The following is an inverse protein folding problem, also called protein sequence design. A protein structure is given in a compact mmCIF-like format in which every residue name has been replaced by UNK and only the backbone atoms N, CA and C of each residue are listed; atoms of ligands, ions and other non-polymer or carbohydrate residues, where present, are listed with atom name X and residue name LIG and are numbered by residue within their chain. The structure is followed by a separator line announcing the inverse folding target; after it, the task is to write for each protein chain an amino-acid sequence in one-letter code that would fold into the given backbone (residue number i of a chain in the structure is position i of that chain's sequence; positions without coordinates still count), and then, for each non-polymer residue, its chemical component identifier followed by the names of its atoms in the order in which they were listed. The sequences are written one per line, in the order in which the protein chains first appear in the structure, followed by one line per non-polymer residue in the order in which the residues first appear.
data_IF_471162734709
#
_entry.id   IF_471162734709
#
_cell.length_a   1.000
_cell.length_b   1.000
_cell.length_c   1.000
_cell.angle_alpha   90.00
_cell.angle_beta   90.00
_cell.angle_gamma   90.00
#
_symmetry.space_group_name_H-M   'P 1'
#
loop_
_entity.id
_entity.type
_entity.pdbx_description
1 polymer ?
#
# COMPACT_ATOMS: atom_id res chain seq x y z
N UNK A 1 14.86 -26.50 17.11
CA UNK A 1 13.89 -26.34 16.03
C UNK A 1 13.79 -25.30 15.46
N UNK A 2 14.04 -25.14 14.04
CA UNK A 2 13.54 -23.95 13.53
C UNK A 2 13.19 -24.30 12.04
N UNK A 3 12.11 -24.85 11.70
CA UNK A 3 11.72 -25.61 10.89
C UNK A 3 11.41 -23.76 9.80
N UNK A 4 12.46 -23.08 9.17
CA UNK A 4 12.22 -22.05 8.23
C UNK A 4 11.79 -22.52 7.19
N UNK A 5 10.55 -21.78 7.39
CA UNK A 5 9.96 -22.68 6.16
C UNK A 5 10.35 -22.15 4.75
N UNK A 6 10.62 -23.06 4.09
CA UNK A 6 11.70 -23.25 3.02
C UNK A 6 10.72 -23.43 1.73
N UNK A 7 9.84 -22.14 2.00
CA UNK A 7 8.27 -21.94 0.89
C UNK A 7 9.09 -20.69 -0.05
N UNK A 8 9.64 -21.15 -1.39
CA UNK A 8 9.95 -20.18 -2.47
C UNK A 8 8.75 -19.33 -1.95
N UNK A 9 9.15 -17.89 -2.29
CA UNK A 9 7.45 -16.93 -2.76
C UNK A 9 6.21 -17.57 -3.44
N UNK A 10 5.29 -18.01 -3.32
CA UNK A 10 4.51 -18.30 -4.65
C UNK A 10 4.18 -17.11 -5.21
N UNK A 11 4.61 -16.87 -6.52
CA UNK A 11 3.97 -16.30 -7.38
C UNK A 11 2.81 -15.49 -6.78
N UNK A 12 2.03 -16.38 -6.45
CA UNK A 12 0.50 -16.03 -5.99
C UNK A 12 1.17 -14.80 -4.30
N UNK A 13 1.80 -14.70 -3.71
CA UNK A 13 2.24 -14.05 -2.53
C UNK A 13 2.36 -12.59 -3.62
N UNK A 14 3.07 -12.51 -4.01
CA UNK A 14 3.49 -11.36 -4.84
C UNK A 14 2.37 -10.98 -5.95
N UNK A 15 1.84 -11.61 -6.39
CA UNK A 15 0.38 -11.10 -6.73
C UNK A 15 -0.74 -10.53 -6.07
N UNK A 16 -1.11 -11.28 -4.75
CA UNK A 16 -2.01 -10.96 -3.65
C UNK A 16 -1.26 -9.22 -2.70
N UNK A 17 -0.07 -9.00 -3.24
CA UNK A 17 0.44 -7.84 -2.62
C UNK A 17 0.27 -6.86 -3.48
N UNK A 18 0.57 -6.99 -5.08
CA UNK A 18 -0.01 -6.29 -5.95
C UNK A 18 -1.20 -6.02 -5.59
N UNK A 19 -2.37 -6.76 -5.86
CA UNK A 19 -3.68 -6.66 -5.58
C UNK A 19 -4.21 -5.52 -4.59
N UNK A 20 -3.53 -5.55 -3.68
CA UNK A 20 -3.51 -5.02 -1.71
C UNK A 20 -3.40 -3.46 -1.88
N UNK A 21 -2.03 -3.16 -3.03
CA UNK A 21 -1.08 -1.83 -3.44
C UNK A 21 -2.47 -1.24 -4.44
N UNK A 22 -2.88 -2.11 -5.46
CA UNK A 22 -3.79 -1.29 -6.60
C UNK A 22 -5.15 -1.21 -5.92
N UNK A 23 -5.60 -1.76 -4.72
CA UNK A 23 -7.17 -1.78 -3.93
C UNK A 23 -6.76 -0.70 -3.19
N UNK A 24 -5.69 -0.16 -2.63
CA UNK A 24 -5.23 0.94 -1.92
C UNK A 24 -5.38 2.16 -2.46
N UNK A 25 -4.37 1.94 -3.25
CA UNK A 25 -4.33 2.93 -4.57
C UNK A 25 -5.55 3.81 -4.95
N UNK A 26 -6.61 2.65 -5.50
CA UNK A 26 -7.81 2.88 -5.70
C UNK A 26 -8.57 3.70 -4.76
N UNK A 27 -8.25 3.53 -3.22
CA UNK A 27 -8.72 4.02 -2.35
C UNK A 27 -8.39 5.45 -2.24
N UNK A 28 -7.20 5.53 -2.35
CA UNK A 28 -6.75 6.83 -1.87
C UNK A 28 -6.82 8.18 -3.18
N UNK A 29 -6.97 7.12 -4.52
CA UNK A 29 -7.37 8.10 -5.93
C UNK A 29 -9.12 8.58 -5.56
N UNK A 30 -10.26 7.92 -4.69
CA UNK A 30 -11.21 8.33 -4.32
C UNK A 30 -11.69 9.32 -3.43
N UNK A 31 -10.57 8.77 -2.28
CA UNK A 31 -10.24 9.90 -1.00
C UNK A 31 -10.11 11.08 -1.81
N UNK A 32 -8.93 11.68 -2.25
CA UNK A 32 -8.57 12.48 -2.71
C UNK A 32 -9.67 13.44 -3.77
N UNK A 33 -10.29 12.64 -4.43
CA UNK A 33 -11.27 13.07 -5.50
C UNK A 33 -12.38 13.83 -4.36
N UNK A 34 -12.76 13.37 -3.20
CA UNK A 34 -13.66 13.67 -2.13
C UNK A 34 -13.08 15.25 -1.47
N UNK A 35 -11.95 14.87 -1.23
CA UNK A 35 -11.21 15.83 -0.34
C UNK A 35 -11.21 17.03 -1.51
N UNK A 36 -10.74 16.81 -2.74
CA UNK A 36 -10.67 17.97 -3.61
C UNK A 36 -11.81 18.16 -3.65
N UNK A 37 -13.11 18.11 -3.76
CA UNK A 37 -14.69 18.61 -3.64
C UNK A 37 -15.00 19.01 -2.32
N UNK A 38 -14.40 19.23 -1.73
CA UNK A 38 -14.31 20.16 -0.51
C UNK A 38 -15.02 18.82 0.37
N UNK A 39 -15.10 17.62 0.58
CA UNK A 39 -15.62 16.62 1.76
C UNK A 39 -14.29 16.54 2.42
N UNK A 40 -15.02 16.54 3.90
CA UNK A 40 -13.98 16.01 5.07
C UNK A 40 -14.31 14.55 4.61
N UNK A 41 -13.19 14.13 4.73
CA UNK A 41 -12.97 12.32 4.34
C UNK A 41 -11.97 11.58 6.14
N UNK A 42 -12.54 10.45 6.68
CA UNK A 42 -11.91 10.14 7.65
C UNK A 42 -10.93 8.96 6.74
N UNK A 43 -9.57 8.94 7.26
CA UNK A 43 -8.43 8.37 7.15
C UNK A 43 -8.13 7.24 8.21
N UNK A 44 -9.21 7.13 9.50
CA UNK A 44 -8.84 5.99 9.91
C UNK A 44 -8.67 4.60 9.53
N UNK A 45 -7.87 3.91 10.10
CA UNK A 45 -7.52 2.58 9.48
C UNK A 45 -6.57 2.15 8.56
N UNK A 46 -5.89 3.83 7.65
CA UNK A 46 -5.00 3.85 6.80
C UNK A 46 -3.80 3.20 6.75
N UNK A 47 -3.24 4.00 8.30
CA UNK A 47 -1.93 3.00 8.73
C UNK A 47 -1.85 1.86 9.38
N UNK A 48 -3.36 1.34 9.49
CA UNK A 48 -3.33 -0.21 9.68
C UNK A 48 -3.44 -0.82 8.73
N UNK A 49 -3.77 -0.47 7.28
CA UNK A 49 -3.58 -0.94 6.12
C UNK A 49 -2.12 -1.21 5.29
N UNK A 50 -1.32 0.35 5.28
CA UNK A 50 0.01 0.78 5.46
C UNK A 50 0.82 -0.69 6.10
N UNK A 51 0.58 -0.59 7.43
CA UNK A 51 1.75 -1.80 8.28
C UNK A 51 1.34 -2.75 7.60
N UNK A 52 0.06 -3.25 7.27
CA UNK A 52 -0.12 -4.65 6.66
C UNK A 52 0.78 -4.39 5.43
N UNK A 53 0.48 -4.29 4.64
CA UNK A 53 1.06 -3.76 3.32
C UNK A 53 2.64 -3.95 3.40
N UNK A 54 3.73 -3.00 4.21
CA UNK A 54 4.70 -3.41 4.70
C UNK A 54 5.41 -4.75 5.11
N UNK A 55 4.39 -4.57 5.97
CA UNK A 55 4.46 -6.64 6.94
C UNK A 55 4.67 -7.56 5.59
N UNK A 56 3.80 -7.54 4.93
CA UNK A 56 3.48 -8.43 3.56
C UNK A 56 4.52 -8.67 2.65
N UNK A 57 4.70 -6.96 1.85
CA UNK A 57 6.33 -6.80 1.25
C UNK A 57 7.59 -7.22 1.73
N UNK A 58 7.50 -7.26 2.92
CA UNK A 58 8.87 -7.39 3.66
C UNK A 58 9.06 -8.94 3.97
N UNK A 59 8.35 -9.84 4.08
CA UNK A 59 8.43 -10.65 3.69
C UNK A 59 9.09 -11.80 3.00
N UNK A 60 8.60 -10.88 1.29
CA UNK A 60 9.10 -11.08 0.05
C UNK A 60 10.67 -11.37 0.27
N UNK A 61 11.37 -12.51 -0.63
CA UNK A 61 12.53 -12.45 -0.84
C UNK A 61 12.81 -10.86 -1.83
N UNK A 62 14.10 -10.77 -2.16
CA UNK A 62 14.63 -9.37 -2.13
C UNK A 62 14.10 -8.86 -4.57
N UNK A 63 14.13 -10.06 -4.91
CA UNK A 63 14.03 -9.99 -6.15
C UNK A 63 12.78 -9.93 -6.70
N UNK A 64 11.81 -10.60 -5.67
CA UNK A 64 10.26 -10.30 -5.89
C UNK A 64 9.70 -9.47 -5.37
N UNK A 65 10.42 -8.54 -4.11
CA UNK A 65 10.31 -7.21 -3.80
C UNK A 65 10.22 -6.31 -4.80
N UNK A 66 11.09 -6.26 -5.15
CA UNK A 66 12.01 -5.12 -6.42
C UNK A 66 10.74 -5.02 -7.51
N UNK A 67 10.14 -5.85 -8.25
CA UNK A 67 8.82 -6.01 -9.12
C UNK A 67 7.65 -4.88 -8.25
N UNK A 68 7.50 -4.81 -6.75
CA UNK A 68 6.75 -4.28 -6.11
C UNK A 68 7.31 -2.22 -6.05
N UNK A 69 8.35 -2.32 -6.45
CA UNK A 69 8.94 -0.99 -5.86
C UNK A 69 8.05 0.11 -6.75
N UNK A 70 7.75 0.44 -8.07
CA UNK A 70 7.20 1.28 -8.68
C UNK A 70 5.26 1.06 -8.72
N UNK A 71 4.82 0.17 -7.97
CA UNK A 71 3.81 0.39 -7.61
C UNK A 71 3.50 0.42 -6.19
N UNK A 72 4.77 0.65 -5.53
CA UNK A 72 4.83 1.43 -4.22
C UNK A 72 5.13 3.14 -4.23
N UNK A 73 5.95 3.19 -4.60
CA UNK A 73 6.39 4.60 -4.88
C UNK A 73 5.39 5.53 -5.51
N UNK A 74 4.55 4.70 -5.98
CA UNK A 74 3.14 5.52 -6.82
C UNK A 74 1.83 5.46 -5.73
N UNK A 75 1.88 4.77 -5.24
CA UNK A 75 1.12 4.87 -3.97
C UNK A 75 1.95 5.83 -2.82
N UNK A 76 2.82 6.12 -2.54
CA UNK A 76 3.33 7.14 -1.67
C UNK A 76 3.19 8.21 -2.27
N UNK A 77 3.62 8.55 -3.34
CA UNK A 77 2.90 9.97 -4.26
C UNK A 77 1.63 10.26 -4.06
N UNK A 78 0.28 9.11 -4.22
CA UNK A 78 -0.85 9.14 -4.39
C UNK A 78 -1.16 9.54 -2.20
N UNK A 79 -0.50 9.08 -1.81
CA UNK A 79 -0.32 9.88 -0.22
C UNK A 79 -0.25 11.44 0.04
N UNK A 80 0.91 11.13 -0.72
CA UNK A 80 1.75 13.15 -0.59
C UNK A 80 0.70 13.96 -1.41
N UNK A 81 0.34 13.40 -2.46
CA UNK A 81 -1.00 14.62 -3.05
C UNK A 81 -2.26 14.41 -1.99
N UNK A 82 -2.27 13.65 -1.20
CA UNK A 82 -3.87 13.38 -0.65
C UNK A 82 -3.75 14.50 0.78
N UNK A 83 -2.14 14.38 1.72
CA UNK A 83 -1.78 15.04 2.44
C UNK A 83 -1.64 16.41 2.09
N UNK A 84 -1.23 16.78 0.67
CA UNK A 84 -0.89 17.97 -0.02
C UNK A 84 -2.68 18.71 -0.05
N UNK A 85 -4.00 18.27 -0.16
CA UNK A 85 -4.89 18.76 -0.61
C UNK A 85 -5.70 18.78 0.92
N UNK A 86 -5.43 17.94 1.88
CA UNK A 86 -5.93 17.96 3.60
C UNK A 86 -5.52 19.19 3.77
N UNK A 87 -6.09 20.42 4.71
CA UNK A 87 -5.80 21.27 5.79
C UNK A 87 -5.08 20.60 6.94
N UNK A 88 -4.05 21.00 6.99
CA UNK A 88 -2.68 20.92 7.46
C UNK A 88 -3.13 21.09 9.05
N UNK A 89 -2.97 20.19 10.02
CA UNK A 89 -3.63 20.27 11.37
C UNK A 89 -3.01 21.13 12.46
#
# INVERSE_FOLDING_TARGET
MFEKRSQPPSTFEVAATMAAIESLHGTLSMARALVVTGRAIDLAGLDREAARLCAAVACLPGDSGRALLDPLQTLTREVDLLTGCMPRP
#
